data_IF_219290291035
#
_entry.id   IF_219290291035
#
_cell.length_a   1.000
_cell.length_b   1.000
_cell.length_c   1.000
_cell.angle_alpha   90.00
_cell.angle_beta   90.00
_cell.angle_gamma   90.00
#
_symmetry.space_group_name_H-M   'P 1'
#
loop_
_entity.id
_entity.type
_entity.pdbx_description
1 polymer ?
#
# COMPACT_ATOMS: atom_id res chain seq x y z
N UNK A 1 -27.95 -80.11 34.93
CA UNK A 1 -26.99 -79.84 34.98
C UNK A 1 -26.85 -78.69 34.26
N UNK A 2 -26.44 -77.59 34.67
CA UNK A 2 -26.61 -75.98 34.35
C UNK A 2 -25.48 -75.25 34.97
N UNK A 3 -24.18 -75.70 33.97
CA UNK A 3 -23.16 -74.57 34.17
C UNK A 3 -23.25 -73.21 34.39
N UNK A 4 -23.26 -72.13 35.54
CA UNK A 4 -23.36 -70.76 35.25
C UNK A 4 -22.01 -70.15 35.04
N UNK A 5 -21.70 -69.41 33.84
CA UNK A 5 -20.08 -68.52 33.74
C UNK A 5 -20.31 -67.63 34.18
N UNK A 6 -19.85 -66.93 35.05
CA UNK A 6 -19.36 -65.88 35.70
C UNK A 6 -18.43 -64.77 34.81
N UNK A 7 -19.05 -63.86 34.37
CA UNK A 7 -18.55 -62.97 33.64
C UNK A 7 -18.23 -61.87 34.65
N UNK A 8 -16.74 -61.94 35.20
CA UNK A 8 -15.47 -60.59 35.46
C UNK A 8 -15.56 -59.67 35.03
N UNK A 9 -16.36 -58.80 35.17
CA UNK A 9 -16.41 -57.17 34.36
C UNK A 9 -15.52 -56.38 34.83
N UNK A 10 -14.39 -56.39 34.48
CA UNK A 10 -13.00 -55.54 35.05
C UNK A 10 -13.36 -53.94 34.27
N UNK A 11 -13.50 -53.25 35.41
CA UNK A 11 -13.72 -52.20 35.37
C UNK A 11 -12.26 -51.35 35.04
N UNK A 12 -11.80 -50.46 33.98
CA UNK A 12 -10.50 -49.83 33.36
C UNK A 12 -11.07 -48.27 33.67
N UNK A 13 -10.94 -48.07 34.71
CA UNK A 13 -10.98 -46.30 35.00
C UNK A 13 -9.88 -45.42 34.38
N UNK A 14 -10.35 -45.12 33.49
CA UNK A 14 -9.17 -44.11 32.98
C UNK A 14 -9.31 -42.98 33.97
N UNK A 15 -8.28 -42.72 34.39
CA UNK A 15 -7.60 -41.34 35.34
C UNK A 15 -6.89 -40.92 33.67
N UNK A 16 -8.34 -39.50 33.75
CA UNK A 16 -7.72 -38.48 32.65
C UNK A 16 -7.32 -37.87 33.37
N UNK A 17 -6.04 -37.57 33.46
CA UNK A 17 -5.01 -36.27 34.54
C UNK A 17 -5.05 -35.15 33.52
N UNK A 18 -5.97 -34.47 33.66
CA UNK A 18 -5.76 -33.37 33.04
C UNK A 18 -4.38 -32.70 33.26
N UNK A 19 -3.33 -32.69 32.47
CA UNK A 19 -2.51 -32.09 32.58
C UNK A 19 -2.63 -30.30 31.70
N UNK A 20 -2.73 -29.28 32.98
CA UNK A 20 -3.49 -27.90 32.73
C UNK A 20 -1.60 -27.59 32.41
N UNK A 21 -1.71 -27.42 30.84
CA UNK A 21 -0.33 -26.94 30.75
C UNK A 21 -0.47 -25.52 30.85
N UNK A 22 0.25 -24.85 31.79
CA UNK A 22 0.64 -23.15 31.90
C UNK A 22 1.22 -22.84 30.39
N UNK A 23 0.07 -23.09 29.72
CA UNK A 23 0.52 -22.02 28.10
C UNK A 23 0.73 -20.57 28.58
N UNK A 24 2.27 -20.30 28.85
CA UNK A 24 2.28 -19.13 29.04
C UNK A 24 1.75 -18.14 27.61
N UNK A 25 1.12 -16.51 27.72
CA UNK A 25 0.95 -16.25 27.03
C UNK A 25 2.26 -15.64 25.97
N UNK A 26 2.50 -16.48 24.95
CA UNK A 26 3.74 -15.64 24.33
C UNK A 26 2.92 -14.73 24.18
N UNK A 27 4.34 -13.70 24.81
CA UNK A 27 4.14 -12.49 24.27
C UNK A 27 5.00 -12.12 23.25
N UNK A 28 3.89 -12.41 22.14
CA UNK A 28 4.79 -11.79 20.53
C UNK A 28 5.56 -10.50 20.79
N UNK A 29 6.50 -11.14 20.61
CA UNK A 29 7.55 -9.56 20.50
C UNK A 29 7.20 -8.80 19.76
N UNK A 30 6.69 -7.47 19.71
CA UNK A 30 6.36 -6.74 18.66
C UNK A 30 7.03 -6.02 18.17
N UNK A 31 7.89 -6.65 16.97
CA UNK A 31 9.24 -6.02 16.40
C UNK A 31 9.01 -4.63 15.87
N UNK A 32 9.43 -3.40 16.57
CA UNK A 32 9.49 -2.14 16.12
C UNK A 32 9.58 -2.21 14.58
N UNK A 33 8.60 -1.08 14.01
CA UNK A 33 8.84 -1.03 12.30
C UNK A 33 10.36 -0.31 12.10
N UNK A 34 11.20 -0.51 11.91
CA UNK A 34 11.95 -0.09 11.51
C UNK A 34 12.58 0.83 10.25
N UNK A 35 11.51 0.19 9.46
CA UNK A 35 11.56 0.50 7.64
C UNK A 35 10.74 0.34 6.70
N UNK A 36 9.83 1.27 6.39
CA UNK A 36 8.67 0.78 5.50
C UNK A 36 9.53 1.25 3.72
N UNK A 37 10.36 1.69 3.56
CA UNK A 37 11.04 2.49 2.56
C UNK A 37 10.40 1.00 2.08
N UNK A 38 10.44 1.24 0.60
CA UNK A 38 10.06 0.49 -0.71
C UNK A 38 9.63 -0.61 -0.87
N UNK A 39 8.19 -0.48 0.14
CA UNK A 39 6.98 -1.89 0.36
C UNK A 39 5.57 -1.14 -0.05
N UNK A 40 5.07 -1.95 -0.48
CA UNK A 40 3.62 -1.51 -0.85
C UNK A 40 2.26 -2.51 -0.29
N UNK A 41 1.49 -2.05 -0.26
CA UNK A 41 0.43 -2.53 0.85
C UNK A 41 -1.19 -2.12 -0.09
N UNK A 42 -2.14 -3.00 0.26
CA UNK A 42 -3.00 -3.19 -0.36
C UNK A 42 -3.92 -3.33 0.96
N UNK A 43 -5.07 -2.52 1.33
CA UNK A 43 -6.13 -2.22 2.19
C UNK A 43 -6.91 -3.46 2.06
N UNK A 44 -7.10 -4.09 3.30
CA UNK A 44 -7.93 -5.16 3.44
C UNK A 44 -8.96 -4.79 4.34
N UNK A 45 -9.22 -3.39 5.31
CA UNK A 45 -10.33 -3.71 6.33
C UNK A 45 -10.04 -2.12 7.17
N UNK A 46 -11.02 -1.63 6.75
CA UNK A 46 -10.97 -0.11 7.53
C UNK A 46 -11.92 -0.26 8.63
N UNK A 47 -11.31 0.20 10.16
CA UNK A 47 -12.27 -0.02 11.33
C UNK A 47 -11.99 0.91 11.94
N UNK A 48 -13.48 2.23 11.74
CA UNK A 48 -13.40 3.25 12.84
C UNK A 48 -14.59 2.43 14.63
N UNK A 49 -13.63 2.90 15.41
CA UNK A 49 -13.74 2.02 16.92
C UNK A 49 -14.97 2.36 17.71
N UNK A 50 -15.73 3.28 16.55
CA UNK A 50 -16.85 3.88 17.26
C UNK A 50 -18.34 3.19 16.17
N UNK A 51 -18.08 2.96 14.95
CA UNK A 51 -18.99 2.91 13.90
C UNK A 51 -18.71 1.48 13.58
N UNK A 52 -17.59 0.70 13.93
CA UNK A 52 -18.10 -0.44 12.92
C UNK A 52 -16.22 -1.11 11.69
N UNK A 53 -16.57 -2.01 11.61
CA UNK A 53 -15.64 -2.56 10.13
C UNK A 53 -16.11 -2.97 8.68
N UNK A 54 -14.96 -2.42 7.77
CA UNK A 54 -15.46 -2.64 6.64
C UNK A 54 -14.32 -3.46 6.27
N UNK A 55 -15.01 -4.52 5.41
CA UNK A 55 -13.75 -5.45 4.38
C UNK A 55 -14.43 -4.72 3.45
N UNK A 56 -12.62 -4.47 2.67
CA UNK A 56 -12.41 -3.41 1.88
C UNK A 56 -12.41 -4.99 0.25
N UNK A 57 -12.99 -4.91 -0.88
CA UNK A 57 -13.26 -5.51 -1.90
C UNK A 57 -11.64 -5.50 -2.65
N UNK A 58 -11.09 -6.73 -2.91
CA UNK A 58 -9.80 -6.75 -3.60
C UNK A 58 -9.91 -5.60 -4.73
N UNK A 59 -11.04 -5.93 -5.51
CA UNK A 59 -11.06 -5.14 -6.86
C UNK A 59 -11.05 -3.84 -6.47
N UNK A 60 -11.39 -3.31 -4.92
CA UNK A 60 -11.01 -1.49 -4.91
C UNK A 60 -9.56 -1.24 -5.17
N UNK A 61 -8.56 -1.91 -5.43
CA UNK A 61 -7.15 -1.29 -5.41
C UNK A 61 -6.78 -0.40 -4.34
N UNK A 62 -7.69 -0.10 -3.39
CA UNK A 62 -6.85 0.82 -2.29
C UNK A 62 -5.73 0.15 -1.46
N UNK A 63 -4.69 1.51 -1.89
CA UNK A 63 -2.97 0.95 -1.56
C UNK A 63 -2.20 1.84 -1.08
N UNK A 64 -1.29 2.13 -0.46
CA UNK A 64 -0.08 2.70 0.21
C UNK A 64 1.26 2.05 -0.07
N UNK A 65 1.34 3.01 -0.89
CA UNK A 65 3.15 2.86 -1.11
C UNK A 65 4.15 3.57 -0.15
N UNK A 66 5.23 3.02 0.55
CA UNK A 66 5.97 3.73 0.91
C UNK A 66 7.61 4.08 0.28
N UNK A 67 7.75 5.11 -0.19
CA UNK A 67 9.39 5.19 -1.25
C UNK A 67 10.18 6.74 0.20
N UNK A 68 11.11 6.32 0.11
CA UNK A 68 11.96 7.47 0.45
C UNK A 68 11.18 8.81 0.88
N UNK A 69 10.49 8.95 2.38
CA UNK A 69 10.12 9.91 2.89
C UNK A 69 8.45 10.24 2.42
N UNK A 70 8.53 9.56 1.35
CA UNK A 70 6.75 9.81 0.77
C UNK A 70 5.91 8.37 0.83
N UNK A 71 4.71 9.03 0.95
CA UNK A 71 3.88 8.10 0.61
C UNK A 71 2.89 8.16 -0.61
N UNK A 72 2.76 7.65 -1.54
CA UNK A 72 1.79 7.08 -2.63
C UNK A 72 0.48 6.01 -2.46
N UNK A 73 -0.35 6.21 -3.39
CA UNK A 73 -1.59 5.20 -3.34
C UNK A 73 -2.75 5.96 -4.17
N UNK A 74 -3.88 4.57 -4.31
CA UNK A 74 -4.89 5.03 -4.41
C UNK A 74 -5.98 4.85 -3.72
N UNK A 75 -7.05 5.89 -2.92
CA UNK A 75 -7.74 5.71 -1.80
C UNK A 75 -9.06 5.04 -2.71
N UNK A 76 -9.29 4.33 -3.74
CA UNK A 76 -10.53 4.01 -4.27
C UNK A 76 -11.61 4.61 -5.14
N UNK A 77 -11.40 5.98 -5.20
CA UNK A 77 -11.65 7.01 -6.69
C UNK A 77 -10.36 8.16 -7.88
N UNK A 78 -9.50 8.22 -5.99
CA UNK A 78 -8.41 9.01 -6.36
C UNK A 78 -6.88 8.87 -6.24
N UNK A 79 -6.11 9.24 -6.39
CA UNK A 79 -4.49 9.25 -6.13
C UNK A 79 -4.40 9.95 -5.19
N UNK A 80 -3.35 9.58 -4.33
CA UNK A 80 -2.79 10.65 -3.62
C UNK A 80 -1.59 10.03 -3.23
N UNK A 81 -0.93 11.72 -2.53
CA UNK A 81 0.38 11.72 -2.04
C UNK A 81 0.77 12.49 -0.91
N UNK A 82 1.71 12.44 -0.36
CA UNK A 82 2.30 13.24 0.32
C UNK A 82 3.70 12.71 1.00
N UNK A 83 4.00 13.22 2.18
CA UNK A 83 5.18 13.04 3.26
C UNK A 83 4.84 11.71 3.95
N UNK A 84 5.75 11.03 4.56
CA UNK A 84 5.60 10.44 5.93
C UNK A 84 7.18 10.35 6.74
N UNK A 85 7.26 11.01 8.03
CA UNK A 85 7.87 10.37 9.08
C UNK A 85 7.90 8.96 9.79
N UNK A 86 8.97 8.56 10.28
CA UNK A 86 8.79 7.18 10.73
C UNK A 86 9.97 7.36 12.19
N UNK A 87 9.25 6.91 13.21
CA UNK A 87 10.11 6.76 13.98
C UNK A 87 9.92 5.50 15.00
N UNK A 88 10.13 4.58 15.42
CA UNK A 88 9.98 3.79 15.70
C UNK A 88 8.38 3.03 15.43
N UNK A 89 7.27 2.55 16.13
CA UNK A 89 5.98 2.12 16.22
C UNK A 89 5.34 3.82 15.83
N UNK A 90 6.06 4.73 15.73
CA UNK A 90 5.14 5.94 16.05
C UNK A 90 5.38 6.89 14.15
N UNK A 91 4.32 6.88 13.67
CA UNK A 91 4.32 7.24 12.27
C UNK A 91 3.54 8.70 12.05
N UNK A 92 4.23 9.79 11.34
CA UNK A 92 3.06 10.53 10.96
C UNK A 92 3.30 11.40 9.36
N UNK A 93 1.66 11.36 8.86
CA UNK A 93 1.70 11.65 7.65
C UNK A 93 1.50 12.96 7.39
N UNK A 94 2.15 13.63 6.69
CA UNK A 94 1.94 15.28 6.18
C UNK A 94 0.49 15.32 5.70
N UNK A 95 0.17 16.53 5.32
CA UNK A 95 -0.99 17.12 4.49
C UNK A 95 -0.63 15.89 2.87
N UNK A 96 -1.65 15.07 2.69
CA UNK A 96 -2.48 14.40 1.76
C UNK A 96 -2.35 15.55 0.29
N UNK A 97 -2.04 15.61 -0.50
CA UNK A 97 -2.26 15.96 -1.71
C UNK A 97 -3.39 14.43 -2.45
N UNK A 98 -4.69 15.04 -3.12
CA UNK A 98 -5.24 14.12 -3.63
C UNK A 98 -6.28 14.75 -4.95
N UNK A 99 -6.30 13.86 -5.94
CA UNK A 99 -7.19 14.62 -6.89
C UNK A 99 -8.28 14.37 -6.77
N UNK A 100 -9.41 15.33 -7.79
CA UNK A 100 -9.98 15.41 -7.68
C UNK A 100 -11.27 14.95 -8.89
N UNK A 101 -11.21 13.87 -9.07
CA UNK A 101 -12.14 12.40 -9.59
C UNK A 101 -13.74 12.21 -9.01
N UNK A 102 -14.57 12.71 -9.48
CA UNK A 102 -15.50 12.04 -9.65
C UNK A 102 -15.65 10.64 -9.09
N UNK A 103 -16.25 9.50 -8.36
CA UNK A 103 -16.84 8.34 -8.28
C UNK A 103 -18.01 7.87 -8.01
N UNK A 104 -18.40 6.83 -7.69
CA UNK A 104 -19.97 6.28 -7.25
C UNK A 104 -19.89 6.93 -5.72
N UNK A 105 -21.18 7.24 -4.86
CA UNK A 105 -21.10 7.50 -3.83
C UNK A 105 -20.49 6.78 -3.00
N UNK A 106 -21.01 5.59 -2.67
CA UNK A 106 -20.03 4.84 -1.88
C UNK A 106 -18.99 4.60 -1.75
N UNK A 107 -18.18 4.47 -3.36
CA UNK A 107 -16.44 4.67 -3.16
C UNK A 107 -16.08 5.86 -2.44
N UNK A 108 -16.45 6.85 -2.90
CA UNK A 108 -15.94 8.40 -2.24
C UNK A 108 -16.59 8.18 -0.66
N UNK A 109 -17.45 7.48 -0.06
CA UNK A 109 -17.59 7.56 1.36
C UNK A 109 -16.33 6.16 1.78
N UNK A 110 -15.96 5.41 1.04
CA UNK A 110 -15.41 4.87 1.30
C UNK A 110 -13.70 5.55 1.70
N UNK A 111 -13.35 6.14 0.24
CA UNK A 111 -12.39 7.09 0.10
C UNK A 111 -12.14 8.13 1.46
N UNK A 112 -13.32 9.15 1.47
CA UNK A 112 -13.20 10.02 2.75
C UNK A 112 -12.79 9.24 3.93
N UNK A 113 -13.02 8.26 4.43
CA UNK A 113 -12.78 7.66 5.22
C UNK A 113 -11.82 6.87 5.37
N UNK A 114 -10.70 6.34 4.19
CA UNK A 114 -9.67 5.80 4.10
C UNK A 114 -8.67 7.04 4.32
N UNK A 115 -8.90 8.06 3.63
CA UNK A 115 -7.82 9.62 3.77
C UNK A 115 -8.35 10.40 5.12
N UNK A 116 -8.91 9.99 5.68
CA UNK A 116 -9.18 10.58 7.15
C UNK A 116 -8.37 9.88 8.19
N UNK A 117 -8.30 8.90 8.04
CA UNK A 117 -7.43 7.65 8.88
C UNK A 117 -6.19 7.41 8.45
N UNK A 118 -5.67 7.88 7.26
CA UNK A 118 -4.30 7.68 6.97
C UNK A 118 -4.00 9.04 7.24
N UNK A 119 -4.31 9.89 6.91
CA UNK A 119 -3.81 11.18 7.55
C UNK A 119 -3.92 11.60 8.45
N UNK A 120 -4.33 11.10 9.19
CA UNK A 120 -4.20 10.94 11.18
C UNK A 120 -3.74 9.88 11.73
N UNK A 121 -2.96 9.03 10.88
CA UNK A 121 -2.30 7.80 11.37
C UNK A 121 -0.97 8.41 12.51
N UNK A 122 -1.05 7.50 13.58
CA UNK A 122 -0.10 7.81 14.81
C UNK A 122 1.06 6.78 14.75
N UNK A 123 0.60 5.59 14.86
CA UNK A 123 1.21 4.24 15.42
C UNK A 123 0.72 3.24 14.14
N UNK A 124 1.98 3.05 13.99
CA UNK A 124 2.41 1.59 12.82
C UNK A 124 2.75 0.32 13.28
N UNK A 125 2.26 -0.82 12.56
CA UNK A 125 2.40 -1.94 13.59
C UNK A 125 3.00 -2.49 11.96
N UNK A 126 3.95 -3.22 11.84
CA UNK A 126 4.07 -4.66 10.58
C UNK A 126 3.92 -6.42 11.21
N UNK A 127 3.73 -6.82 10.65
CA UNK A 127 4.24 -8.43 10.85
C UNK A 127 4.46 -9.40 9.74
N UNK A 128 5.39 -9.51 8.85
CA UNK A 128 5.38 -10.25 7.46
C UNK A 128 4.26 -9.05 6.82
N UNK A 129 3.59 -9.98 6.28
CA UNK A 129 2.57 -9.56 5.34
C UNK A 129 1.68 -8.79 5.61
N UNK A 130 1.41 -8.34 6.86
CA UNK A 130 0.42 -7.25 7.43
C UNK A 130 1.14 -5.72 8.20
N UNK A 131 0.13 -4.95 7.70
CA UNK A 131 0.40 -3.15 8.01
C UNK A 131 -0.74 -2.92 8.81
N UNK A 132 -0.45 -2.59 10.03
CA UNK A 132 -1.49 -1.79 10.81
C UNK A 132 -1.31 -0.16 11.02
N UNK A 133 -2.13 0.60 10.39
CA UNK A 133 -2.17 2.71 10.82
C UNK A 133 -3.27 2.13 11.50
N UNK A 134 -2.92 3.05 12.92
CA UNK A 134 -3.70 3.56 13.74
C UNK A 134 -3.77 4.90 14.04
N UNK A 135 -5.04 5.69 14.58
CA UNK A 135 -4.80 6.92 14.57
C UNK A 135 -5.13 7.29 16.08
N UNK A 136 -5.13 8.57 16.35
CA UNK A 136 -5.55 8.74 18.17
C UNK A 136 -6.77 8.31 18.55
N UNK A 137 -7.97 8.47 17.69
CA UNK A 137 -9.30 7.66 18.46
C UNK A 137 -9.43 6.54 18.18
N UNK A 138 -8.10 5.68 17.43
CA UNK A 138 -7.98 4.52 17.77
C UNK A 138 -9.22 3.85 16.18
N UNK A 139 -9.24 4.33 15.55
CA UNK A 139 -9.63 3.89 14.15
C UNK A 139 -7.93 3.08 13.43
N UNK A 140 -8.51 2.46 12.67
CA UNK A 140 -7.31 1.70 12.17
C UNK A 140 -7.55 1.31 10.60
N UNK A 141 -6.54 0.98 10.07
CA UNK A 141 -6.47 0.85 8.11
C UNK A 141 -5.46 -0.29 8.57
N UNK A 142 -6.21 -1.87 7.92
CA UNK A 142 -4.92 -2.77 7.92
C UNK A 142 -4.92 -3.61 6.71
N UNK A 143 -2.97 -3.77 5.92
CA UNK A 143 -3.15 -4.07 4.99
C UNK A 143 -3.20 -5.28 4.66
N UNK A 144 -2.77 -5.59 3.79
CA UNK A 144 -1.56 -6.92 3.36
C UNK A 144 -0.49 -6.16 2.35
N UNK A 145 0.43 -7.11 2.52
CA UNK A 145 1.45 -6.47 1.31
C UNK A 145 1.21 -7.22 0.16
N UNK A 146 1.91 -5.97 -0.79
CA UNK A 146 1.82 -6.35 -1.93
C UNK A 146 2.73 -6.86 -2.65
N UNK A 147 3.53 -8.51 -2.05
CA UNK A 147 4.93 -9.32 -2.54
C UNK A 147 4.80 -9.36 -4.12
N UNK A 148 5.95 -8.29 -4.57
CA UNK A 148 6.40 -8.50 -5.41
C UNK A 148 6.73 -10.41 -5.56
N UNK A 149 5.90 -10.46 -6.58
CA UNK A 149 6.21 -12.40 -6.79
C UNK A 149 7.82 -12.27 -7.72
N UNK A 150 8.63 -12.60 -6.59
CA UNK A 150 10.10 -12.77 -6.80
C UNK A 150 9.68 -14.15 -7.52
N UNK A 151 9.85 -14.27 -8.91
CA UNK A 151 9.53 -15.21 -9.68
C UNK A 151 11.44 -15.05 -9.65
N UNK A 152 11.85 -16.74 -9.06
CA UNK A 152 13.08 -17.33 -8.74
C UNK A 152 13.25 -17.78 -10.23
N UNK A 153 13.38 -17.14 -11.02
CA UNK A 153 13.86 -18.11 -12.31
C UNK A 153 15.07 -17.48 -12.84
N UNK A 154 16.69 -17.62 -12.24
CA UNK A 154 17.77 -17.76 -13.44
C UNK A 154 18.11 -16.40 -14.00
N UNK A 155 19.37 -16.00 -13.68
CA UNK A 155 20.88 -15.96 -14.31
C UNK A 155 20.43 -14.85 -15.26
N UNK A 156 20.26 -13.71 -15.27
CA UNK A 156 20.22 -12.79 -16.40
C UNK A 156 20.35 -11.48 -16.12
N UNK A 157 20.58 -10.29 -16.79
CA UNK A 157 20.19 -8.82 -16.15
C UNK A 157 19.10 -8.78 -15.37
N UNK A 158 18.55 -7.83 -14.31
CA UNK A 158 17.53 -7.75 -14.01
C UNK A 158 16.57 -6.90 -15.13
N UNK A 159 15.04 -7.65 -15.15
CA UNK A 159 14.19 -7.55 -16.40
C UNK A 159 13.70 -6.05 -16.08
N UNK A 160 14.21 -4.78 -16.80
CA UNK A 160 13.64 -3.12 -16.97
C UNK A 160 12.66 -3.00 -15.73
N UNK A 161 11.35 -3.72 -15.56
CA UNK A 161 10.51 -3.38 -14.58
C UNK A 161 10.94 -3.57 -13.60
N UNK A 162 11.96 -4.37 -12.84
CA UNK A 162 12.81 -4.42 -11.69
C UNK A 162 13.65 -3.28 -11.25
N UNK A 163 14.40 -2.71 -12.75
CA UNK A 163 15.16 -1.31 -12.58
C UNK A 163 14.34 -0.21 -12.40
N UNK A 164 13.51 0.16 -12.80
CA UNK A 164 12.49 1.12 -12.88
C UNK A 164 11.11 1.54 -11.87
N UNK A 165 10.84 0.00 -11.73
CA UNK A 165 9.67 0.30 -10.61
C UNK A 165 10.42 0.58 -9.21
N UNK A 166 9.27 1.71 -8.44
CA UNK A 166 9.88 3.02 -7.59
C UNK A 166 11.09 3.37 -7.96
N UNK A 167 10.82 3.66 -8.90
CA UNK A 167 11.97 5.03 -9.32
C UNK A 167 11.48 6.00 -9.53
N UNK A 168 11.71 7.43 -9.58
CA UNK A 168 11.42 8.25 -9.81
C UNK A 168 12.37 9.60 -10.64
N UNK A 169 11.91 10.14 -11.48
CA UNK A 169 13.22 10.87 -12.68
C UNK A 169 12.73 11.69 -13.10
N UNK A 170 13.57 13.28 -13.09
CA UNK A 170 13.17 14.11 -13.32
C UNK A 170 14.19 14.21 -14.83
N UNK A 171 13.02 15.05 -15.73
CA UNK A 171 13.78 15.22 -16.98
C UNK A 171 14.78 16.51 -17.51
N UNK A 172 15.38 16.14 -18.23
CA UNK A 172 16.67 17.01 -18.22
C UNK A 172 16.48 17.79 -19.78
N UNK A 173 16.59 16.83 -20.32
CA UNK A 173 16.62 17.46 -21.77
C UNK A 173 15.29 16.59 -22.74
N UNK A 174 14.85 17.99 -23.30
CA UNK A 174 13.90 16.91 -24.49
C UNK A 174 13.85 17.34 -25.80
N UNK A 175 13.84 16.83 -26.32
CA UNK A 175 14.15 16.96 -28.52
C UNK A 175 15.66 17.88 -28.14
N UNK A 176 16.18 18.10 -27.59
CA UNK A 176 17.85 18.65 -28.09
C UNK A 176 17.50 19.76 -26.56
N UNK A 177 16.71 20.01 -26.17
CA UNK A 177 16.39 21.33 -25.70
C UNK A 177 16.74 20.94 -23.88
N UNK A 178 17.37 21.88 -23.32
CA UNK A 178 17.69 21.02 -22.08
C UNK A 178 16.91 21.69 -21.33
N UNK A 179 16.25 21.60 -20.53
CA UNK A 179 15.59 22.16 -19.05
C UNK A 179 16.28 22.91 -18.49
N UNK A 180 15.08 24.18 -18.18
CA UNK A 180 15.87 25.02 -16.74
C UNK A 180 15.60 24.77 -15.63
N UNK A 181 15.78 25.21 -14.40
CA UNK A 181 15.69 24.44 -13.10
C UNK A 181 14.55 24.60 -12.90
N UNK A 182 13.64 25.78 -12.61
CA UNK A 182 12.17 25.88 -12.82
C UNK A 182 11.08 25.00 -13.04
N UNK A 183 11.74 24.22 -14.42
CA UNK A 183 10.92 23.93 -15.30
C UNK A 183 11.16 22.01 -14.85
N UNK A 184 9.89 21.85 -13.59
CA UNK A 184 9.93 20.23 -13.28
C UNK A 184 9.13 19.49 -13.88
N UNK A 185 9.41 18.70 -14.93
CA UNK A 185 8.92 17.88 -15.58
C UNK A 185 9.33 16.50 -14.93
N UNK A 186 8.80 15.39 -14.39
CA UNK A 186 9.03 14.03 -13.28
C UNK A 186 8.22 12.98 -13.76
N UNK A 187 8.53 11.75 -13.58
CA UNK A 187 7.96 11.25 -13.74
C UNK A 187 8.59 9.55 -12.79
N UNK A 188 7.47 9.21 -11.97
CA UNK A 188 7.63 8.22 -11.50
C UNK A 188 6.81 6.85 -11.67
N UNK A 189 7.02 5.31 -11.44
CA UNK A 189 7.68 4.33 -11.95
C UNK A 189 6.67 3.51 -10.72
N UNK A 190 5.29 3.20 -10.48
CA UNK A 190 5.12 2.58 -9.26
C UNK A 190 4.30 1.39 -9.61
N UNK A 191 4.12 0.06 -8.49
CA UNK A 191 2.86 -0.82 -8.83
C UNK A 191 1.84 -0.43 -9.75
N UNK A 192 1.67 0.55 -9.48
CA UNK A 192 -0.13 0.94 -9.48
C UNK A 192 -0.13 1.76 -10.71
N UNK A 193 0.84 2.28 -11.94
CA UNK A 193 1.38 2.81 -12.40
C UNK A 193 2.59 3.93 -12.83
N UNK A 194 2.31 5.11 -13.79
CA UNK A 194 3.27 5.90 -13.64
C UNK A 194 2.76 7.21 -13.58
N UNK A 195 3.31 8.01 -12.85
CA UNK A 195 2.24 9.08 -12.35
C UNK A 195 3.68 10.19 -12.67
N UNK A 196 3.27 11.77 -12.90
CA UNK A 196 4.43 12.64 -12.57
C UNK A 196 4.03 14.46 -12.49
N UNK A 197 4.99 15.20 -13.17
CA UNK A 197 4.61 16.16 -13.44
C UNK A 197 5.01 16.76 -14.49
N UNK A 198 3.98 17.23 -15.52
CA UNK A 198 4.60 17.58 -16.88
C UNK A 198 4.60 18.84 -16.86
N UNK A 199 5.06 19.71 -16.07
CA UNK A 199 5.26 21.51 -16.25
C UNK A 199 4.50 22.07 -15.32
N UNK A 200 3.25 21.57 -15.23
CA UNK A 200 1.68 22.51 -14.34
C UNK A 200 1.08 21.60 -14.26
N UNK A 201 0.89 20.43 -15.05
CA UNK A 201 -0.12 19.65 -14.34
C UNK A 201 0.44 18.25 -14.10
N UNK A 202 -0.12 17.67 -12.64
CA UNK A 202 0.38 16.12 -12.68
C UNK A 202 -0.52 15.34 -13.50
N UNK A 203 0.10 14.33 -13.76
CA UNK A 203 -0.44 13.21 -14.36
C UNK A 203 -0.27 11.87 -14.12
N UNK A 204 -1.11 10.68 -14.92
CA UNK A 204 -1.16 9.36 -14.72
C UNK A 204 -1.91 8.88 -15.73
N UNK A 205 -0.94 7.40 -15.41
CA UNK A 205 -1.31 6.50 -16.09
C UNK A 205 -1.20 4.92 -16.18
N UNK A 206 -2.01 3.76 -16.88
CA UNK A 206 -1.29 2.70 -16.10
C UNK A 206 -0.05 2.62 -17.34
N UNK A 207 1.10 1.60 -17.39
CA UNK A 207 1.72 1.11 -18.56
C UNK A 207 2.21 -0.52 -18.22
N UNK A 208 2.93 -0.82 -18.91
CA UNK A 208 3.41 -1.97 -19.51
C UNK A 208 4.65 -2.46 -19.96
N UNK A 209 5.47 -3.21 -19.35
CA UNK A 209 6.94 -3.40 -19.65
C UNK A 209 7.02 -4.67 -20.30
N UNK A 210 6.94 -4.62 -21.54
CA UNK A 210 7.90 -6.19 -22.12
C UNK A 210 8.84 -6.49 -23.00
N UNK A 211 9.62 -7.20 -22.40
CA UNK A 211 11.25 -7.10 -23.01
C UNK A 211 11.60 -5.12 -22.35
N UNK A 212 12.11 -4.93 -23.19
CA UNK A 212 13.10 -3.65 -23.46
C UNK A 212 12.33 -2.39 -23.64
N UNK A 213 10.49 -2.89 -23.68
CA UNK A 213 9.79 -1.69 -24.26
C UNK A 213 8.47 -1.58 -23.43
N UNK A 214 8.72 -0.22 -22.84
CA UNK A 214 7.93 0.20 -21.91
C UNK A 214 6.32 1.07 -22.87
N UNK A 215 5.37 0.43 -22.77
CA UNK A 215 4.23 1.34 -23.15
C UNK A 215 3.41 1.73 -22.26
N UNK A 216 2.82 3.08 -22.17
CA UNK A 216 1.99 4.02 -21.61
C UNK A 216 0.40 4.29 -22.23
N UNK A 217 -0.12 3.58 -21.06
CA UNK A 217 -1.59 3.74 -21.54
C UNK A 217 -2.19 5.52 -21.87
N UNK A 218 -3.99 5.64 -21.57
CA UNK A 218 -3.75 6.67 -22.08
C UNK A 218 -3.56 7.65 -20.72
N UNK A 219 -3.32 8.72 -21.02
CA UNK A 219 -3.21 9.78 -19.35
C UNK A 219 -4.23 10.26 -19.23
N UNK A 220 -4.43 10.60 -17.92
CA UNK A 220 -5.16 11.30 -16.85
C UNK A 220 -4.40 12.56 -16.42
N UNK A 221 -4.64 13.99 -16.39
CA UNK A 221 -4.33 14.87 -16.28
C UNK A 221 -5.25 15.86 -15.67
N UNK A 222 -4.07 16.70 -14.42
CA UNK A 222 -5.14 17.79 -13.83
C UNK A 222 -4.90 19.11 -14.86
N UNK A 223 -5.97 20.11 -14.96
CA UNK A 223 -6.09 20.79 -15.98
C UNK A 223 -6.39 21.90 -14.81
N UNK A 224 -4.88 22.62 -14.45
CA UNK A 224 -4.75 23.41 -13.84
C UNK A 224 -3.92 24.70 -14.90
N UNK A 225 -4.62 25.86 -15.23
CA UNK A 225 -3.70 27.28 -16.09
C UNK A 225 -2.52 27.32 -14.94
N UNK A 226 -1.18 27.85 -16.14
CA UNK A 226 0.10 27.59 -15.61
C UNK A 226 0.36 28.84 -16.49
N UNK A 227 1.81 29.24 -16.20
CA UNK A 227 2.50 30.13 -17.01
C UNK A 227 2.75 29.60 -18.60
N UNK A 228 2.65 30.54 -19.66
CA UNK A 228 2.81 30.18 -21.11
C UNK A 228 3.62 29.11 -21.19
N UNK A 229 4.87 29.43 -20.86
CA UNK A 229 6.45 28.92 -21.13
C UNK A 229 6.37 27.56 -20.42
N UNK A 230 5.65 27.06 -19.45
CA UNK A 230 5.34 25.89 -19.29
C UNK A 230 4.24 25.17 -19.57
N UNK A 231 3.01 25.66 -19.45
CA UNK A 231 2.33 24.88 -20.44
C UNK A 231 2.61 24.93 -22.09
N UNK A 232 3.20 25.18 -22.99
CA UNK A 232 3.53 25.11 -24.32
C UNK A 232 5.09 23.82 -24.00
N UNK A 233 5.76 23.78 -22.41
CA UNK A 233 6.31 22.50 -22.27
C UNK A 233 5.82 21.52 -21.78
N UNK A 234 4.55 21.66 -21.13
CA UNK A 234 3.45 20.17 -21.18
C UNK A 234 2.64 19.96 -22.20
N UNK A 235 2.62 20.64 -23.22
CA UNK A 235 2.28 20.14 -24.51
C UNK A 235 3.31 19.59 -25.46
N UNK A 236 4.58 19.71 -24.97
CA UNK A 236 5.51 19.54 -25.80
C UNK A 236 6.18 18.20 -25.57
N UNK A 237 5.59 17.79 -23.43
CA UNK A 237 6.31 16.20 -23.27
C UNK A 237 4.74 15.27 -23.69
#
# INVERSE_FOLDING_TARGET
MKKRLFLIGIFVILIFSCIISNAHPWKKKSSSVNNLKDTSWQLVTLKEKNVGSITVDDNSKISVSFTNNRISGFSGVNRYSGGYKLSNDSISISQLSVNLMLGSRSAMDVEDRFLRILGSAKKVKQDKDTLILENSKGDTLTFRSLKIYENKEQNSALPLNKEILNTEWKLVDMAGRTLKNHEDVTIAFTEDGVNGNSGVNNYFSSYKIKDNNITIGILSSTRMAGPENLMKLERDF
#
